data_IF_285118414989
#
_entry.id   IF_285118414989
#
_cell.length_a   1.000
_cell.length_b   1.000
_cell.length_c   1.000
_cell.angle_alpha   90.00
_cell.angle_beta   90.00
_cell.angle_gamma   90.00
#
_symmetry.space_group_name_H-M   'P 1'
#
loop_
_entity.id
_entity.type
_entity.pdbx_description
1 polymer ?
#
# COMPACT_ATOMS: atom_id res chain seq x y z
N UNK A 1 -22.67 24.19 -37.02
CA UNK A 1 -22.51 24.72 -35.41
C UNK A 1 -23.96 25.64 -35.54
N UNK A 2 -24.77 25.41 -34.16
CA UNK A 2 -25.83 25.90 -34.10
C UNK A 2 -25.18 26.91 -33.01
N UNK A 3 -26.07 28.24 -33.04
CA UNK A 3 -25.84 29.31 -32.25
C UNK A 3 -26.98 29.60 -31.54
N UNK A 4 -27.45 28.99 -30.16
CA UNK A 4 -28.11 29.18 -29.32
C UNK A 4 -27.86 31.30 -29.00
N UNK A 5 -28.67 31.88 -28.93
CA UNK A 5 -29.05 33.33 -28.05
C UNK A 5 -29.70 33.01 -26.52
N UNK A 6 -28.51 33.20 -25.55
CA UNK A 6 -29.09 33.74 -23.75
C UNK A 6 -29.06 34.61 -23.53
N UNK A 7 -29.81 35.50 -23.83
CA UNK A 7 -30.20 36.75 -22.79
C UNK A 7 -30.55 37.02 -21.08
N UNK A 8 -29.07 37.60 -20.57
CA UNK A 8 -28.95 37.77 -18.83
C UNK A 8 -29.01 38.46 -18.46
N UNK A 9 -29.76 39.31 -17.97
CA UNK A 9 -29.64 40.61 -17.48
C UNK A 9 -29.59 41.53 -18.50
N UNK A 10 -30.31 41.46 -20.03
CA UNK A 10 -30.25 42.55 -20.92
C UNK A 10 -29.10 42.24 -21.53
N UNK A 11 -27.98 41.28 -21.63
CA UNK A 11 -26.77 41.31 -22.13
C UNK A 11 -27.23 40.16 -23.12
N UNK A 12 -26.48 40.01 -24.56
CA UNK A 12 -26.82 38.94 -25.64
C UNK A 12 -25.52 38.11 -25.25
N UNK A 13 -25.26 36.94 -25.27
CA UNK A 13 -24.33 35.90 -25.04
C UNK A 13 -24.39 35.35 -26.20
N UNK A 14 -23.83 35.09 -27.67
CA UNK A 14 -23.70 33.86 -28.01
C UNK A 14 -23.07 32.97 -27.83
N UNK A 15 -23.40 31.57 -27.53
CA UNK A 15 -22.73 30.16 -27.61
C UNK A 15 -22.35 29.70 -28.56
N UNK A 16 -21.39 29.12 -29.08
CA UNK A 16 -21.06 28.21 -29.98
C UNK A 16 -21.09 26.55 -29.50
N UNK A 17 -22.32 26.13 -29.65
CA UNK A 17 -22.19 24.75 -29.82
C UNK A 17 -22.28 23.90 -30.84
N UNK A 18 -20.85 23.38 -30.12
CA UNK A 18 -20.55 21.84 -30.95
C UNK A 18 -21.77 21.51 -31.73
N UNK A 19 -21.66 21.20 -33.16
CA UNK A 19 -22.33 19.79 -33.45
C UNK A 19 -22.70 18.75 -32.96
N UNK A 20 -23.60 17.66 -32.71
CA UNK A 20 -23.89 16.54 -31.60
C UNK A 20 -22.59 15.49 -31.98
N UNK A 21 -21.77 15.00 -33.17
CA UNK A 21 -20.68 14.54 -33.53
C UNK A 21 -19.41 15.37 -33.22
N UNK A 22 -19.28 16.50 -33.00
CA UNK A 22 -17.93 17.04 -32.60
C UNK A 22 -18.24 17.12 -30.97
N UNK A 23 -19.22 17.38 -30.66
CA UNK A 23 -19.28 17.33 -28.95
C UNK A 23 -19.13 15.95 -28.53
N UNK A 24 -19.19 14.86 -29.22
CA UNK A 24 -18.68 13.57 -28.60
C UNK A 24 -17.34 13.39 -28.94
N UNK A 25 -17.19 13.72 -29.96
CA UNK A 25 -15.76 13.79 -29.80
C UNK A 25 -14.62 14.46 -29.45
N UNK A 26 -15.04 15.74 -29.06
CA UNK A 26 -14.60 16.32 -27.82
C UNK A 26 -14.97 15.78 -26.58
N UNK A 27 -15.72 15.53 -26.23
CA UNK A 27 -16.05 14.97 -25.13
C UNK A 27 -15.39 13.42 -24.80
N UNK A 28 -14.99 12.45 -25.86
CA UNK A 28 -14.20 11.35 -25.60
C UNK A 28 -12.63 11.67 -25.50
N UNK A 29 -12.32 12.59 -26.29
CA UNK A 29 -10.79 13.52 -26.21
C UNK A 29 -10.79 14.00 -24.52
N UNK A 30 -11.47 14.83 -23.79
CA UNK A 30 -11.45 14.93 -22.92
C UNK A 30 -11.22 13.82 -21.80
N UNK A 31 -12.24 12.72 -22.13
CA UNK A 31 -12.25 11.78 -20.88
C UNK A 31 -11.12 10.76 -21.09
N UNK A 32 -10.26 10.89 -22.32
CA UNK A 32 -9.27 10.04 -22.72
C UNK A 32 -8.24 10.43 -21.77
N UNK A 33 -7.95 11.94 -22.18
CA UNK A 33 -6.66 12.85 -21.74
C UNK A 33 -6.81 12.87 -19.82
N UNK A 34 -8.14 12.82 -19.48
CA UNK A 34 -8.24 12.76 -17.71
C UNK A 34 -7.74 11.59 -17.73
N UNK A 35 -8.09 10.30 -18.17
CA UNK A 35 -7.66 8.85 -17.88
C UNK A 35 -6.57 8.75 -17.96
N UNK A 36 -5.60 9.13 -18.93
CA UNK A 36 -4.16 9.22 -19.22
C UNK A 36 -3.18 10.03 -17.95
N UNK A 37 -3.97 11.44 -17.99
CA UNK A 37 -3.65 11.92 -16.71
C UNK A 37 -3.92 11.55 -15.18
N UNK A 38 -4.80 10.98 -15.06
CA UNK A 38 -5.05 9.72 -13.97
C UNK A 38 -3.76 8.70 -14.25
N UNK A 39 -3.92 7.81 -15.01
CA UNK A 39 -3.02 6.93 -15.08
C UNK A 39 -1.45 7.04 -14.68
N UNK A 40 -0.58 8.07 -15.34
CA UNK A 40 0.15 9.05 -15.13
C UNK A 40 0.50 9.58 -13.43
N UNK A 41 -0.53 9.92 -12.62
CA UNK A 41 -0.29 10.34 -10.97
C UNK A 41 -0.05 9.09 -10.21
N UNK A 42 -1.53 8.13 -11.07
CA UNK A 42 -0.82 6.60 -10.14
C UNK A 42 0.41 5.76 -9.84
N UNK A 43 0.88 6.20 -11.57
CA UNK A 43 2.48 5.28 -11.63
C UNK A 43 3.13 6.13 -10.72
N UNK A 44 3.15 7.18 -11.12
CA UNK A 44 4.35 8.31 -10.00
C UNK A 44 3.96 8.46 -8.64
N UNK A 45 2.71 8.04 -8.32
CA UNK A 45 2.53 7.81 -6.67
C UNK A 45 2.94 6.32 -6.26
N UNK A 46 2.73 5.52 -7.41
CA UNK A 46 3.72 3.98 -7.04
C UNK A 46 5.27 3.72 -6.99
N UNK A 47 5.70 4.95 -7.55
CA UNK A 47 6.73 4.84 -7.79
C UNK A 47 7.35 5.75 -6.70
N UNK A 48 7.07 6.10 -5.71
CA UNK A 48 7.40 6.77 -4.24
C UNK A 48 7.21 5.25 -3.39
N UNK A 49 6.17 4.63 -3.73
CA UNK A 49 5.62 3.73 -2.72
C UNK A 49 6.70 2.19 -3.15
N UNK A 50 7.08 2.12 -3.96
CA UNK A 50 7.67 0.92 -4.65
C UNK A 50 9.18 0.88 -4.79
N UNK A 51 10.04 0.29 -4.09
CA UNK A 51 11.28 0.42 -4.68
C UNK A 51 11.56 -0.10 -5.85
N UNK A 52 12.14 0.41 -6.89
CA UNK A 52 12.62 0.55 -8.41
C UNK A 52 12.78 -1.59 -8.56
N UNK A 53 13.79 -1.84 -7.83
CA UNK A 53 14.12 -3.29 -7.79
C UNK A 53 12.56 -4.47 -7.61
N UNK A 54 11.81 -3.67 -7.27
CA UNK A 54 10.33 -4.85 -7.11
C UNK A 54 8.94 -4.33 -8.45
N UNK A 55 9.49 -3.33 -8.76
CA UNK A 55 8.24 -2.67 -9.90
C UNK A 55 8.14 -3.45 -11.12
N UNK A 56 9.42 -4.41 -11.93
CA UNK A 56 9.26 -5.14 -12.78
C UNK A 56 9.82 -6.45 -12.37
N UNK A 57 8.48 -6.79 -11.51
CA UNK A 57 8.81 -8.48 -11.37
C UNK A 57 8.31 -9.36 -12.19
N UNK A 58 9.21 -10.31 -12.79
CA UNK A 58 8.69 -11.30 -13.33
C UNK A 58 7.96 -13.01 -12.48
N UNK A 59 7.21 -13.06 -12.28
CA UNK A 59 6.22 -13.59 -11.61
C UNK A 59 6.88 -15.32 -11.73
N UNK A 60 7.04 -15.48 -12.99
CA UNK A 60 7.70 -16.73 -13.42
C UNK A 60 9.00 -16.94 -12.73
N UNK A 61 9.92 -16.39 -12.31
CA UNK A 61 10.98 -16.36 -11.63
C UNK A 61 11.39 -16.22 -10.17
N UNK A 62 9.62 -16.43 -9.45
CA UNK A 62 9.71 -16.27 -8.20
C UNK A 62 8.79 -17.67 -7.88
N UNK A 63 9.10 -18.49 -6.38
CA UNK A 63 8.30 -19.76 -5.91
C UNK A 63 6.81 -18.94 -6.54
N UNK A 64 6.54 -20.50 -6.99
CA UNK A 64 4.74 -20.32 -7.20
C UNK A 64 3.94 -20.07 -6.90
N UNK A 65 3.87 -20.39 -5.48
CA UNK A 65 2.79 -20.13 -4.24
C UNK A 65 3.02 -18.39 -3.95
N UNK A 66 4.16 -18.30 -4.31
CA UNK A 66 4.26 -16.45 -4.27
C UNK A 66 3.72 -15.53 -5.65
N UNK A 67 3.81 -16.18 -6.62
CA UNK A 67 3.23 -15.98 -8.04
C UNK A 67 1.09 -15.85 -7.82
N UNK A 68 1.49 -17.19 -7.11
CA UNK A 68 -0.44 -17.25 -7.01
C UNK A 68 -0.86 -16.34 -6.26
N UNK A 69 -0.37 -15.69 -4.83
CA UNK A 69 -0.87 -14.65 -3.99
C UNK A 69 -0.79 -13.33 -4.96
N UNK A 70 0.06 -13.11 -5.65
CA UNK A 70 0.26 -11.70 -6.31
C UNK A 70 -0.57 -11.55 -7.56
N UNK A 71 -1.14 -12.88 -7.75
CA UNK A 71 -2.14 -12.80 -8.65
C UNK A 71 -3.64 -13.02 -8.20
N UNK A 72 -3.89 -13.78 -7.41
CA UNK A 72 -4.99 -14.06 -6.54
C UNK A 72 -5.44 -13.47 -5.71
N UNK A 73 -4.72 -12.65 -4.69
CA UNK A 73 -5.38 -12.07 -3.55
C UNK A 73 -5.77 -10.87 -3.44
N UNK A 74 -7.60 -11.00 -2.93
CA UNK A 74 -8.20 -9.91 -3.24
C UNK A 74 -8.04 -8.56 -2.64
N UNK A 75 -7.59 -7.55 -4.01
CA UNK A 75 -7.24 -6.46 -3.97
C UNK A 75 -7.80 -5.19 -3.07
N UNK A 76 -9.43 -5.94 -3.39
CA UNK A 76 -10.46 -4.80 -2.41
C UNK A 76 -10.82 -5.42 -1.35
N UNK A 77 -10.05 -6.35 -0.44
CA UNK A 77 -11.08 -7.18 0.16
C UNK A 77 -10.40 -6.60 1.74
N UNK A 78 -10.77 -6.68 2.78
CA UNK A 78 -10.05 -6.51 3.96
C UNK A 78 -9.03 -7.62 4.58
N UNK A 79 -8.79 -8.80 4.15
CA UNK A 79 -7.79 -9.99 4.26
C UNK A 79 -6.80 -9.88 3.97
N UNK A 80 -5.26 -9.76 4.82
CA UNK A 80 -4.17 -9.48 4.43
C UNK A 80 -3.47 -10.99 4.16
N UNK A 81 -2.45 -10.98 3.78
CA UNK A 81 -1.22 -11.72 3.91
C UNK A 81 0.15 -11.62 3.98
N UNK A 82 -0.14 -13.06 4.69
CA UNK A 82 1.70 -13.44 5.80
C UNK A 82 2.07 -14.11 4.72
N UNK A 83 3.67 -13.98 4.55
CA UNK A 83 4.34 -14.82 3.58
C UNK A 83 5.71 -15.18 4.51
N UNK A 84 5.96 -16.41 4.74
CA UNK A 84 6.55 -16.66 5.85
C UNK A 84 8.14 -17.93 4.78
N UNK A 85 9.34 -17.81 4.91
CA UNK A 85 10.04 -18.86 4.73
C UNK A 85 11.49 -18.17 4.31
N UNK A 86 12.44 -18.91 3.31
CA UNK A 86 13.50 -18.61 3.80
C UNK A 86 13.76 -17.42 2.43
N UNK A 87 14.88 -17.23 2.29
CA UNK A 87 15.43 -15.42 1.42
C UNK A 87 15.30 -16.26 -0.26
N UNK A 88 15.01 -15.75 -0.85
CA UNK A 88 14.69 -15.82 -2.11
C UNK A 88 13.76 -16.18 -2.77
N UNK A 89 12.76 -16.56 -2.43
CA UNK A 89 11.44 -17.16 -2.95
C UNK A 89 11.04 -16.23 -3.78
N UNK A 90 10.95 -14.82 -3.19
CA UNK A 90 10.01 -14.09 -3.79
C UNK A 90 9.46 -13.66 -3.58
N UNK A 91 9.08 -13.22 -2.14
CA UNK A 91 8.30 -12.86 -1.00
C UNK A 91 7.96 -11.59 -1.06
N UNK A 92 8.63 -10.31 -1.08
CA UNK A 92 8.81 -9.36 -1.23
C UNK A 92 8.36 -8.65 -2.39
N UNK A 93 8.69 -9.23 -3.36
CA UNK A 93 8.45 -9.27 -4.85
C UNK A 93 6.67 -9.44 -5.52
N UNK A 94 6.21 -10.33 -4.79
CA UNK A 94 4.85 -10.87 -4.68
C UNK A 94 3.99 -10.26 -3.88
N UNK A 95 4.27 -9.88 -2.85
CA UNK A 95 3.64 -8.79 -1.94
C UNK A 95 3.32 -7.37 -2.69
N UNK A 96 4.75 -7.18 -3.21
CA UNK A 96 4.52 -5.73 -3.94
C UNK A 96 3.74 -5.62 -4.92
N UNK A 97 3.80 -6.72 -5.79
CA UNK A 97 3.08 -6.79 -7.01
C UNK A 97 1.24 -7.21 -6.19
N UNK A 98 0.94 -8.01 -5.71
CA UNK A 98 -0.46 -7.47 -4.98
C UNK A 98 -0.48 -6.28 -4.61
N UNK A 99 0.15 -5.38 -3.84
CA UNK A 99 -0.31 -3.84 -3.29
C UNK A 99 -0.35 -3.10 -4.74
N UNK A 100 0.38 -3.32 -5.39
CA UNK A 100 0.23 -2.32 -6.97
C UNK A 100 -1.39 -3.03 -7.58
N UNK A 101 -1.81 -3.74 -7.51
CA UNK A 101 -3.46 -4.11 -7.76
C UNK A 101 -4.27 -3.20 -6.87
N UNK A 102 -3.99 -3.40 -5.49
CA UNK A 102 -4.72 -2.52 -5.07
C UNK A 102 -4.80 -0.87 -5.08
N UNK A 103 -3.47 -0.63 -4.91
CA UNK A 103 -3.09 1.03 -5.85
C UNK A 103 -3.62 1.50 -7.12
N UNK A 104 -3.74 0.30 -7.91
CA UNK A 104 -4.59 0.68 -9.40
C UNK A 104 -6.12 0.54 -9.19
N UNK A 105 -6.73 0.08 -7.89
CA UNK A 105 -7.89 0.06 -7.13
C UNK A 105 -8.48 1.71 -7.01
N UNK A 106 -7.23 2.76 -7.05
CA UNK A 106 -7.43 3.68 -6.34
C UNK A 106 -7.35 3.88 -4.81
N UNK A 107 -6.59 2.68 -4.09
CA UNK A 107 -6.50 2.30 -2.45
C UNK A 107 -5.45 3.06 -2.37
N UNK A 108 -5.33 3.93 -1.14
CA UNK A 108 -4.04 4.32 -0.51
C UNK A 108 -3.17 3.29 -0.52
N UNK A 109 -1.75 2.88 -0.59
CA UNK A 109 -1.12 2.62 -0.20
C UNK A 109 0.55 2.84 0.73
N UNK A 110 0.95 2.36 1.57
CA UNK A 110 2.21 2.28 2.01
C UNK A 110 3.22 1.06 2.36
N UNK A 111 4.40 1.45 2.22
CA UNK A 111 5.22 0.25 2.57
C UNK A 111 6.26 0.90 3.76
N UNK A 112 6.86 -0.82 4.45
CA UNK A 112 8.48 -0.29 5.54
C UNK A 112 8.94 -1.40 5.58
N UNK A 113 10.20 -1.49 5.47
CA UNK A 113 10.73 -2.73 6.09
C UNK A 113 10.54 -2.74 8.03
N UNK A 114 10.89 -3.40 8.49
CA UNK A 114 10.88 -3.56 9.85
C UNK A 114 12.30 -2.95 10.44
N UNK A 115 13.04 -3.46 9.60
CA UNK A 115 14.38 -2.16 9.98
C UNK A 115 13.92 -0.85 10.55
N UNK A 116 13.39 -0.30 9.10
CA UNK A 116 12.94 1.14 8.37
C UNK A 116 12.29 1.51 9.46
N UNK A 117 11.23 1.06 10.22
CA UNK A 117 9.82 0.79 10.67
C UNK A 117 10.48 1.16 12.20
N UNK A 118 11.08 0.02 12.79
CA UNK A 118 12.04 0.53 14.11
C UNK A 118 13.00 1.72 14.01
N UNK A 119 13.59 2.39 13.36
CA UNK A 119 14.17 3.20 12.77
C UNK A 119 13.45 4.55 12.98
N UNK A 120 12.40 4.83 12.19
CA UNK A 120 11.39 5.64 12.16
C UNK A 120 10.58 5.92 13.60
N UNK A 121 10.58 4.79 14.51
CA UNK A 121 10.14 4.48 15.72
C UNK A 121 10.99 4.96 16.77
N UNK A 122 12.28 5.20 16.34
CA UNK A 122 13.36 5.78 17.09
C UNK A 122 13.94 7.27 17.14
N UNK A 123 13.69 7.36 15.97
CA UNK A 123 13.52 9.00 15.86
C UNK A 123 12.23 9.77 15.71
N UNK A 124 11.49 9.17 15.46
CA UNK A 124 10.16 9.86 16.02
C UNK A 124 10.12 10.01 18.14
N UNK A 125 10.70 9.43 18.45
CA UNK A 125 10.75 9.34 19.84
C UNK A 125 12.10 10.43 20.70
N UNK A 126 12.97 10.48 19.89
CA UNK A 126 14.66 10.78 20.48
C UNK A 126 15.55 11.76 19.48
N UNK A 127 14.77 11.87 17.65
CA UNK A 127 15.50 12.75 16.81
C UNK A 127 14.75 14.06 17.24
N UNK A 128 15.43 15.02 16.58
CA UNK A 128 15.22 16.56 16.53
C UNK A 128 14.40 17.16 15.45
N UNK A 129 13.64 17.98 15.49
CA UNK A 129 13.27 18.77 15.14
C UNK A 129 12.40 18.42 13.54
N UNK A 130 13.21 18.38 12.13
CA UNK A 130 12.60 18.18 10.99
C UNK A 130 12.44 16.90 11.01
N UNK A 131 13.68 16.36 11.56
CA UNK A 131 13.30 14.53 11.28
C UNK A 131 12.30 13.71 11.66
N UNK A 132 12.19 14.49 13.17
CA UNK A 132 11.42 13.90 14.05
C UNK A 132 9.98 14.00 13.54
N UNK A 133 9.69 15.29 12.87
CA UNK A 133 8.34 15.33 11.87
C UNK A 133 7.98 14.32 10.88
N UNK A 134 9.33 14.21 10.17
CA UNK A 134 8.88 13.28 9.37
C UNK A 134 8.92 11.91 9.40
N UNK A 135 9.45 11.50 10.67
CA UNK A 135 9.52 9.80 11.07
C UNK A 135 7.70 9.99 11.73
N UNK A 136 7.49 10.57 12.03
CA UNK A 136 6.05 10.64 12.65
C UNK A 136 5.18 10.64 11.77
N UNK A 137 5.56 11.44 10.90
CA UNK A 137 4.61 11.48 9.14
C UNK A 137 4.46 10.57 8.75
N UNK A 138 5.69 9.48 8.73
CA UNK A 138 5.68 7.99 7.82
C UNK A 138 5.13 7.19 9.33
N UNK A 139 4.98 7.29 10.16
CA UNK A 139 4.42 6.35 11.23
C UNK A 139 2.61 6.36 10.69
N UNK A 140 2.23 8.11 10.77
CA UNK A 140 0.97 7.96 10.49
C UNK A 140 0.87 7.69 9.54
N UNK A 141 1.48 7.72 7.86
CA UNK A 141 1.13 7.27 6.95
C UNK A 141 1.16 5.46 6.67
N UNK A 142 1.50 5.06 7.57
CA UNK A 142 0.80 3.44 8.14
C UNK A 142 0.09 2.99 8.53
N UNK A 143 -0.75 4.32 9.49
CA UNK A 143 -1.52 3.70 10.33
C UNK A 143 -2.83 4.25 9.32
N UNK A 144 -2.90 5.38 8.24
CA UNK A 144 -4.01 6.03 7.74
C UNK A 144 -4.06 5.47 6.11
N UNK A 145 -3.11 4.36 5.91
CA UNK A 145 -3.17 3.59 4.40
C UNK A 145 -4.56 2.80 4.38
N UNK A 146 -4.67 2.54 3.48
CA UNK A 146 -6.00 1.46 3.24
C UNK A 146 -5.45 0.11 3.06
N UNK A 147 -3.93 -0.01 3.06
CA UNK A 147 -3.29 -1.36 2.37
C UNK A 147 -1.50 -1.25 3.10
N UNK A 148 -1.31 -1.48 4.11
CA UNK A 148 -0.17 -1.58 4.62
C UNK A 148 1.26 -2.42 4.12
N UNK A 149 2.56 -2.81 3.93
CA UNK A 149 3.32 -3.59 3.58
C UNK A 149 4.45 -3.39 4.31
N UNK A 150 4.68 -4.68 5.40
CA UNK A 150 5.74 -4.23 6.00
C UNK A 150 6.73 -6.08 5.91
N UNK A 151 7.48 -5.22 5.30
CA UNK A 151 8.70 -6.26 4.87
C UNK A 151 9.56 -6.64 6.32
N UNK A 152 10.07 -7.97 5.77
CA UNK A 152 11.27 -8.76 6.47
C UNK A 152 10.75 -8.41 8.54
N UNK A 153 9.82 -8.81 8.64
CA UNK A 153 9.00 -9.09 10.02
C UNK A 153 10.11 -9.99 10.94
N UNK A 154 10.73 -9.20 11.70
CA UNK A 154 11.35 -10.22 12.97
C UNK A 154 12.87 -9.64 12.35
N UNK A 155 13.13 -9.20 11.86
CA UNK A 155 14.59 -8.95 11.32
C UNK A 155 14.91 -7.03 12.21
N UNK A 156 14.67 -6.91 12.18
CA UNK A 156 14.98 -5.65 13.31
C UNK A 156 15.25 -6.04 14.69
N UNK A 157 15.95 -5.42 14.87
CA UNK A 157 15.87 -5.55 16.97
C UNK A 157 14.73 -5.55 17.67
N UNK A 158 14.69 -6.12 18.46
CA UNK A 158 13.25 -6.22 19.22
C UNK A 158 13.89 -5.12 20.40
N UNK A 159 12.80 -4.10 20.68
CA UNK A 159 13.18 -3.31 21.71
C UNK A 159 11.12 -3.03 21.82
N UNK A 160 11.35 -2.78 23.39
CA UNK A 160 10.10 -2.22 23.96
C UNK A 160 9.16 -1.42 23.56
N UNK A 161 9.89 -0.49 22.98
CA UNK A 161 9.28 0.75 22.18
C UNK A 161 9.12 0.60 20.97
N UNK A 162 9.54 -0.16 20.23
CA UNK A 162 9.37 -0.82 18.47
C UNK A 162 8.37 -2.05 18.50
N UNK A 163 8.21 -2.61 19.43
CA UNK A 163 7.84 -3.53 19.82
C UNK A 163 6.07 -2.67 20.22
N UNK A 164 5.96 -2.14 20.92
CA UNK A 164 4.73 -1.86 21.46
C UNK A 164 4.18 -0.61 20.40
N UNK A 165 4.90 0.21 19.30
CA UNK A 165 4.12 0.69 18.65
C UNK A 165 4.14 -0.19 17.52
N UNK A 166 4.32 -1.04 17.35
CA UNK A 166 4.23 -2.22 16.08
C UNK A 166 2.89 -2.84 15.93
N UNK A 167 2.81 -3.21 17.64
CA UNK A 167 1.68 -3.80 18.26
C UNK A 167 0.48 -3.27 18.22
N UNK A 168 0.30 -1.61 18.12
CA UNK A 168 -0.75 -0.85 18.10
C UNK A 168 -1.22 -0.86 16.54
N UNK A 169 0.07 -0.85 15.83
CA UNK A 169 -0.05 -0.47 14.41
C UNK A 169 -0.88 -1.67 13.85
N UNK A 170 -0.86 -2.64 14.59
CA UNK A 170 -1.58 -3.93 13.53
C UNK A 170 -3.22 -4.24 14.54
N UNK A 171 -2.80 -3.78 15.64
CA UNK A 171 -4.21 -3.57 16.24
C UNK A 171 -5.49 -2.41 15.76
N UNK A 172 -4.77 -1.42 15.35
CA UNK A 172 -5.81 -0.11 15.07
C UNK A 172 -6.06 -1.03 13.55
N UNK A 173 -4.85 -1.77 12.68
CA UNK A 173 -5.25 -1.79 10.91
C UNK A 173 -6.09 -2.59 11.66
N UNK A 174 -6.36 -4.04 12.31
CA UNK A 174 -6.99 -5.16 12.44
C UNK A 174 -8.57 -4.83 12.90
N UNK A 175 -8.29 -3.79 13.74
CA UNK A 175 -9.63 -3.12 14.19
C UNK A 175 -10.47 -2.24 13.16
N UNK A 176 -10.19 -1.73 12.27
CA UNK A 176 -10.62 -0.93 11.45
C UNK A 176 -10.91 -2.00 9.81
N UNK A 177 -10.22 -3.25 10.12
CA UNK A 177 -10.42 -4.27 8.81
C UNK A 177 -9.49 -3.58 7.58
N UNK A 178 -8.80 -3.19 7.71
CA UNK A 178 -7.55 -2.50 6.75
C UNK A 178 -6.41 -3.63 6.74
N UNK A 179 -5.92 -3.93 5.59
CA UNK A 179 -5.24 -5.66 5.42
C UNK A 179 -3.91 -5.45 5.49
N UNK A 180 -3.09 -5.70 6.01
CA UNK A 180 -1.62 -6.18 6.67
C UNK A 180 -1.19 -7.15 5.52
N UNK A 181 -0.22 -7.26 4.30
CA UNK A 181 0.44 -7.54 3.56
C UNK A 181 1.99 -7.39 4.45
N UNK A 182 2.53 -8.88 5.21
CA UNK A 182 3.41 -9.18 5.77
C UNK A 182 4.89 -10.52 5.18
N UNK A 183 5.87 -10.13 5.26
CA UNK A 183 6.85 -11.13 4.90
C UNK A 183 7.69 -11.36 6.42
N UNK A 184 8.29 -12.68 6.31
CA UNK A 184 9.29 -13.50 7.70
C UNK A 184 9.82 -13.40 6.80
N UNK A 185 11.00 -14.29 7.37
CA UNK A 185 12.32 -14.78 6.81
C UNK A 185 12.07 -16.24 7.79
N UNK A 186 11.43 -16.60 8.92
CA UNK A 186 11.32 -17.46 9.72
C UNK A 186 9.95 -17.83 9.58
N UNK A 187 9.74 -18.98 10.34
CA UNK A 187 8.23 -19.57 10.73
C UNK A 187 7.57 -18.73 12.10
N UNK A 188 6.08 -18.89 11.73
CA UNK A 188 5.99 -18.46 12.72
C UNK A 188 6.11 -18.51 14.21
N UNK A 189 6.29 -19.56 14.83
CA UNK A 189 6.81 -19.77 16.07
C UNK A 189 8.15 -19.12 16.36
N UNK A 190 8.82 -18.87 14.77
CA UNK A 190 10.24 -18.12 15.24
C UNK A 190 10.18 -16.42 15.63
N UNK A 191 9.07 -16.40 14.51
CA UNK A 191 8.88 -14.49 14.77
C UNK A 191 7.90 -14.21 16.30
N UNK A 192 7.13 -15.48 16.88
CA UNK A 192 6.88 -14.88 18.18
C UNK A 192 7.82 -14.65 19.22
N UNK A 193 8.85 -15.95 19.05
CA UNK A 193 10.22 -15.65 19.81
C UNK A 193 10.95 -14.31 19.51
N UNK A 194 10.85 -14.04 18.34
CA UNK A 194 11.95 -13.06 18.03
C UNK A 194 11.08 -11.53 18.42
N UNK A 195 9.87 -11.66 18.32
CA UNK A 195 8.98 -10.31 19.11
C UNK A 195 9.36 -10.09 20.56
N UNK A 196 9.39 -11.22 21.27
CA UNK A 196 9.88 -10.91 22.67
C UNK A 196 8.29 -12.25 22.80
N UNK A 197 9.22 -12.87 24.18
CA UNK A 197 8.24 -14.25 25.27
C UNK A 197 6.38 -13.82 25.17
N UNK A 198 6.27 -12.61 25.45
CA UNK A 198 4.95 -12.77 26.47
C UNK A 198 3.77 -11.41 25.23
N UNK A 199 5.07 -11.02 24.31
CA UNK A 199 3.75 -10.53 23.20
C UNK A 199 3.71 -11.13 22.11
N UNK A 200 5.29 -11.42 21.44
CA UNK A 200 5.23 -12.18 20.33
C UNK A 200 4.06 -13.09 19.46
N UNK A 201 3.78 -14.00 20.62
CA UNK A 201 2.58 -15.21 20.41
C UNK A 201 1.12 -14.19 20.05
N UNK A 202 0.65 -13.70 21.18
CA UNK A 202 -0.44 -12.95 21.09
C UNK A 202 -0.36 -12.12 19.88
N UNK A 203 0.75 -11.48 19.67
CA UNK A 203 0.53 -10.42 18.13
C UNK A 203 0.76 -11.51 16.59
N UNK A 204 1.63 -12.80 16.64
CA UNK A 204 1.48 -13.64 15.45
C UNK A 204 0.34 -14.04 15.53
N UNK A 205 -0.31 -14.54 16.63
CA UNK A 205 -2.18 -14.96 16.48
C UNK A 205 -2.88 -13.77 15.35
N UNK A 206 -2.50 -12.98 16.05
CA UNK A 206 -3.57 -11.58 15.39
C UNK A 206 -3.59 -11.19 14.05
N UNK A 207 -2.17 -11.28 13.65
CA UNK A 207 -1.60 -11.56 12.07
C UNK A 207 -2.25 -12.50 11.54
N UNK A 208 -2.47 -13.74 12.52
CA UNK A 208 -3.07 -14.65 11.41
C UNK A 208 -4.14 -14.71 11.27
N UNK A 209 -5.00 -14.47 12.56
CA UNK A 209 -6.31 -13.85 11.99
C UNK A 209 -7.03 -13.42 11.09
N UNK A 210 -6.60 -12.24 10.76
CA UNK A 210 -6.73 -11.28 9.57
C UNK A 210 -5.85 -11.23 8.23
N UNK A 211 -5.02 -12.16 8.40
CA UNK A 211 -4.48 -12.49 7.13
C UNK A 211 -4.24 -13.93 6.62
N UNK A 212 -4.26 -14.64 5.71
CA UNK A 212 -3.94 -15.79 4.68
C UNK A 212 -2.73 -15.93 4.76
N UNK A 213 -1.98 -16.99 5.61
CA UNK A 213 -0.88 -17.26 6.16
C UNK A 213 -0.14 -18.55 4.75
N UNK A 214 0.66 -18.27 3.96
CA UNK A 214 1.73 -18.94 3.09
C UNK A 214 2.91 -19.04 3.59
N UNK A 215 3.19 -20.82 3.68
CA UNK A 215 4.57 -21.09 4.06
C UNK A 215 5.33 -21.53 2.90
N UNK A 216 6.90 -21.21 2.44
CA UNK A 216 7.08 -21.60 1.54
C UNK A 216 8.65 -22.29 1.73
#
# INVERSE_FOLDING_TARGET
>A
FTTERLEIFGHKFHYRHLCPPCNTVKTAYQEQKEASKKEDELRAAWEVICPPIYRDTDLARIDHRCAKIALEWDASGTVGVGLLGSTGAGKTRALYHAMQRAHRLGRSCAAISHNAFSRAVGIAFSGDGADRAEARHRLEQLRRAQVVLIDDLGKAPSTERTDAELEDLVEERTANRRPILWTSNGSAGWLAKRLGNDRGEPFVRRLSEFSTIVSL
#
